data_IF_618448945761
#
_entry.id   IF_618448945761
#
_cell.length_a   1.000
_cell.length_b   1.000
_cell.length_c   1.000
_cell.angle_alpha   90.00
_cell.angle_beta   90.00
_cell.angle_gamma   90.00
#
_symmetry.space_group_name_H-M   'P 1'
#
loop_
_entity.id
_entity.type
_entity.pdbx_description
1 polymer ?
#
# COMPACT_ATOMS: atom_id res chain seq x y z
N UNK A 1 -8.69 9.91 6.86
CA UNK A 1 -7.31 9.08 6.87
C UNK A 1 -7.10 10.05 5.21
N UNK A 2 -5.86 10.84 4.75
CA UNK A 2 -5.31 10.98 3.83
C UNK A 2 -4.83 10.17 2.96
N UNK A 3 -4.59 9.97 1.97
CA UNK A 3 -3.32 9.36 1.06
C UNK A 3 -1.98 9.31 1.80
N UNK A 4 -1.49 10.92 1.97
CA UNK A 4 -0.23 11.07 2.82
C UNK A 4 -0.29 10.07 4.05
N UNK A 5 -1.24 9.81 5.07
CA UNK A 5 -1.14 9.30 6.00
C UNK A 5 -0.87 7.94 5.45
N UNK A 6 -1.25 7.23 4.82
CA UNK A 6 -0.73 6.04 3.76
C UNK A 6 0.56 5.80 3.69
N UNK A 7 1.35 6.60 2.84
CA UNK A 7 2.52 6.64 2.78
C UNK A 7 3.66 6.82 4.07
N UNK A 8 3.16 7.59 5.06
CA UNK A 8 4.04 7.55 6.37
C UNK A 8 3.43 5.93 6.99
N UNK A 9 2.51 5.66 7.38
CA UNK A 9 2.25 3.95 7.79
C UNK A 9 3.26 3.31 6.73
N UNK A 10 3.64 3.03 6.00
CA UNK A 10 4.09 1.78 5.17
C UNK A 10 5.25 2.26 5.24
N UNK A 11 6.03 3.25 5.07
CA UNK A 11 7.24 4.25 5.87
C UNK A 11 7.80 3.56 6.96
N UNK A 12 6.82 3.26 7.50
CA UNK A 12 7.33 2.31 9.26
C UNK A 12 7.39 1.34 9.06
N UNK A 13 6.98 0.26 7.89
CA UNK A 13 6.96 -1.50 7.88
C UNK A 13 8.38 -1.96 7.72
N UNK A 14 8.53 -2.90 8.91
CA UNK A 14 9.59 -3.62 9.15
C UNK A 14 10.29 -4.04 7.79
N UNK A 15 11.53 -4.02 7.60
CA UNK A 15 11.96 -5.15 6.37
C UNK A 15 11.83 -6.45 7.19
N UNK A 16 11.56 -7.22 6.31
CA UNK A 16 10.82 -8.94 6.54
C UNK A 16 9.49 -8.85 6.50
N UNK A 17 8.52 -7.93 6.77
CA UNK A 17 6.95 -8.24 6.76
C UNK A 17 6.72 -7.79 5.82
N UNK A 18 5.28 -8.45 5.70
CA UNK A 18 3.83 -8.87 4.66
C UNK A 18 2.69 -8.26 5.66
N UNK A 19 2.31 -7.09 4.93
CA UNK A 19 1.40 -6.61 5.05
C UNK A 19 0.32 -6.80 4.21
N UNK A 20 -0.72 -7.60 4.14
CA UNK A 20 -1.94 -7.79 3.55
C UNK A 20 -3.24 -6.68 4.27
N UNK A 21 -4.01 -6.11 2.91
CA UNK A 21 -4.99 -5.40 3.27
C UNK A 21 -6.32 -5.41 2.27
N UNK A 22 -7.44 -5.55 3.00
CA UNK A 22 -8.56 -5.71 1.68
C UNK A 22 -8.40 -4.74 0.61
N UNK A 23 -8.59 -4.55 -0.70
CA UNK A 23 -8.61 -3.29 -1.19
C UNK A 23 -9.45 -2.47 -1.24
N UNK A 24 -10.72 -2.33 -0.94
CA UNK A 24 -11.99 -1.81 -0.63
C UNK A 24 -11.35 -0.59 0.39
N UNK A 25 -10.73 -1.16 1.64
CA UNK A 25 -9.83 -0.93 2.86
C UNK A 25 -9.07 0.30 2.69
N UNK A 26 -7.95 -0.48 1.55
CA UNK A 26 -7.05 0.62 0.91
C UNK A 26 -7.21 1.80 -0.06
N UNK A 27 -8.77 1.41 -1.07
CA UNK A 27 -8.98 2.53 -1.41
C UNK A 27 -10.01 3.21 -0.29
N UNK A 28 -10.59 3.02 0.55
CA UNK A 28 -11.23 3.87 1.31
C UNK A 28 -10.37 4.72 2.16
N UNK A 29 -9.22 4.48 2.37
CA UNK A 29 -8.01 5.09 2.92
C UNK A 29 -7.37 5.93 2.11
N UNK A 30 -7.49 6.06 0.95
CA UNK A 30 -7.17 7.80 -0.05
C UNK A 30 -7.49 7.99 -0.20
N UNK A 31 -7.55 9.31 -0.29
CA UNK A 31 -8.26 10.68 -0.64
C UNK A 31 -9.64 10.38 -2.04
N UNK A 32 -10.37 11.05 -2.00
CA UNK A 32 -11.56 11.04 -2.60
C UNK A 32 -11.08 10.62 -4.09
N UNK A 33 -10.23 11.39 -4.48
CA UNK A 33 -9.79 12.26 -5.81
C UNK A 33 -8.72 11.10 -6.52
N UNK A 34 -8.27 10.57 -5.67
CA UNK A 34 -6.94 9.19 -5.51
C UNK A 34 -7.50 8.02 -5.19
N UNK A 35 -8.89 7.69 -4.96
CA UNK A 35 -9.76 6.65 -5.28
C UNK A 35 -10.00 5.96 -6.72
N UNK A 36 -9.65 6.53 -7.68
CA UNK A 36 -9.91 6.05 -9.07
C UNK A 36 -8.48 5.62 -8.92
N UNK A 37 -7.52 6.16 -8.82
CA UNK A 37 -5.61 6.26 -8.86
C UNK A 37 -5.25 5.26 -8.06
N UNK A 38 -6.31 4.73 -6.87
CA UNK A 38 -5.85 3.64 -5.68
C UNK A 38 -4.41 2.59 -5.83
N UNK A 39 -4.69 1.80 -7.15
CA UNK A 39 -3.65 1.25 -7.63
C UNK A 39 -2.04 1.75 -7.39
N UNK A 40 -2.34 2.72 -8.53
CA UNK A 40 -1.22 3.66 -8.80
C UNK A 40 -0.45 3.81 -7.32
N UNK A 41 -1.22 4.47 -6.69
CA UNK A 41 -0.26 4.76 -5.15
C UNK A 41 0.10 3.62 -4.88
N UNK A 42 -0.50 2.45 -4.77
CA UNK A 42 -0.37 1.67 -3.84
C UNK A 42 1.60 0.85 -4.63
N UNK A 43 1.22 1.27 -6.00
CA UNK A 43 2.63 0.82 -6.34
C UNK A 43 3.57 1.62 -6.10
N UNK A 44 3.47 3.12 -6.12
CA UNK A 44 3.77 4.22 -5.55
C UNK A 44 4.76 3.99 -4.05
N UNK A 45 3.91 3.65 -3.35
CA UNK A 45 4.10 3.11 -2.18
C UNK A 45 5.44 2.08 -1.83
N UNK A 46 5.00 0.72 -2.57
CA UNK A 46 5.69 -0.03 -2.70
C UNK A 46 7.21 -0.02 -3.22
N UNK A 47 7.24 0.71 -4.46
CA UNK A 47 8.27 1.24 -4.74
C UNK A 47 8.96 2.32 -3.94
N UNK A 48 8.54 3.38 -2.93
CA UNK A 48 9.32 4.09 -2.05
C UNK A 48 9.84 3.11 -1.10
N UNK A 49 9.08 2.20 -0.84
CA UNK A 49 9.45 1.42 0.51
C UNK A 49 10.46 -0.14 0.13
N UNK A 50 10.46 0.00 -1.22
CA UNK A 50 11.12 -1.44 -1.51
C UNK A 50 10.86 -2.80 -1.20
N UNK A 51 9.03 -2.52 -1.27
CA UNK A 51 8.41 -3.89 -0.95
C UNK A 51 8.19 -4.05 -2.76
N UNK A 52 7.83 -5.64 -2.47
CA UNK A 52 6.96 -6.11 -3.77
C UNK A 52 5.33 -5.90 -3.65
N UNK A 53 4.69 -5.94 -4.62
CA UNK A 53 3.09 -5.21 -4.16
C UNK A 53 2.90 -6.65 -5.18
N UNK A 54 2.06 -7.52 -4.22
CA UNK A 54 1.25 -8.37 -5.28
C UNK A 54 -0.17 -8.01 -4.89
N UNK A 55 -1.21 -7.99 -5.79
CA UNK A 55 -2.73 -7.57 -6.22
C UNK A 55 -3.42 -8.63 -6.43
N UNK A 56 -4.25 -8.63 -5.10
CA UNK A 56 -4.89 -10.17 -5.30
C UNK A 56 -6.94 -9.48 -6.16
N UNK A 57 -7.34 -10.63 -6.28
CA UNK A 57 -8.75 -9.54 -6.47
C UNK A 57 -9.45 -8.90 -5.53
N UNK A 58 -9.18 -9.39 -4.43
CA UNK A 58 -9.69 -8.59 -2.86
C UNK A 58 -9.10 -8.09 -2.19
N UNK A 59 -7.49 -8.41 -2.48
CA UNK A 59 -6.59 -7.65 -1.52
C UNK A 59 -5.38 -7.24 -2.23
N UNK A 60 -4.63 -6.29 -1.28
CA UNK A 60 -3.03 -5.79 -1.99
C UNK A 60 -2.49 -6.62 -0.94
N UNK A 61 -1.61 -7.20 -0.94
CA UNK A 61 -0.43 -7.70 -0.23
C UNK A 61 1.09 -7.19 -1.16
N UNK A 62 1.92 -6.80 0.52
CA UNK A 62 2.82 -5.66 0.46
C UNK A 62 4.50 -6.59 0.96
N UNK A 63 5.07 -7.18 0.32
CA UNK A 63 5.96 -7.70 0.74
C UNK A 63 7.23 -7.02 0.69
N UNK A 64 7.79 -6.52 2.11
CA UNK A 64 9.33 -6.02 1.93
C UNK A 64 10.17 -7.17 1.98
N UNK A 65 11.28 -7.30 1.38
CA UNK A 65 12.41 -8.08 1.55
C UNK A 65 13.13 -7.50 2.91
N UNK A 66 14.03 -8.62 3.58
CA UNK A 66 14.93 -8.46 4.72
C UNK A 66 16.00 -7.68 4.21
N UNK A 67 16.07 -7.19 4.57
CA UNK A 67 17.35 -6.00 4.61
C UNK A 67 18.81 -7.25 3.88
#
# INVERSE_FOLDING_TARGET
MSTADLYDEFEQMVRGEILTMPRDEFRQRCDEDDKIIYLNIARQIAKQNRCDLVIHEEALEFICPPP
#
